data_IF_375309683127
#
_entry.id   IF_375309683127
#
_cell.length_a   1.000
_cell.length_b   1.000
_cell.length_c   1.000
_cell.angle_alpha   90.00
_cell.angle_beta   90.00
_cell.angle_gamma   90.00
#
_symmetry.space_group_name_H-M   'P 1'
#
loop_
_entity.id
_entity.type
_entity.pdbx_description
1 polymer ?
#
# COMPACT_ATOMS: atom_id res chain seq x y z
N UNK A 1 21.79 1.65 26.78
CA UNK A 1 20.96 3.11 27.26
C UNK A 1 19.69 2.67 26.88
N UNK A 2 18.61 1.48 27.72
CA UNK A 2 17.71 1.22 27.65
C UNK A 2 17.16 1.90 28.16
N UNK A 3 16.29 3.32 27.60
CA UNK A 3 15.44 3.84 28.12
C UNK A 3 13.92 3.90 28.32
N UNK A 4 13.55 3.05 28.46
CA UNK A 4 11.65 2.90 28.41
C UNK A 4 11.25 4.31 28.30
N UNK A 5 10.88 4.53 27.16
CA UNK A 5 10.17 5.79 27.00
C UNK A 5 8.44 4.79 26.87
N UNK A 6 8.33 4.66 27.82
CA UNK A 6 6.21 4.19 27.92
C UNK A 6 5.97 5.73 26.51
N UNK A 7 5.91 5.36 25.05
CA UNK A 7 5.44 6.44 24.55
C UNK A 7 4.10 6.52 24.98
N UNK A 8 3.19 7.25 25.18
CA UNK A 8 1.56 6.78 25.40
C UNK A 8 1.45 6.63 24.08
N UNK A 9 1.02 5.29 23.95
CA UNK A 9 0.79 4.58 22.10
C UNK A 9 -0.50 4.49 21.70
N UNK A 10 -0.80 5.50 21.23
CA UNK A 10 -2.41 5.83 20.52
C UNK A 10 -2.58 4.69 19.17
N UNK A 11 -2.73 3.31 19.68
CA UNK A 11 -3.58 2.55 18.39
C UNK A 11 -4.05 3.40 17.33
N UNK A 12 -3.31 2.96 16.38
CA UNK A 12 -3.81 3.22 15.17
C UNK A 12 -5.56 2.93 14.42
N UNK A 13 -6.26 3.76 14.71
CA UNK A 13 -7.83 3.40 14.32
C UNK A 13 -8.20 2.72 13.27
N UNK A 14 -7.11 2.14 12.39
CA UNK A 14 -7.60 1.07 11.37
C UNK A 14 -7.26 -0.35 11.88
N UNK A 15 -6.59 -0.40 13.08
CA UNK A 15 -7.17 -1.46 13.69
C UNK A 15 -8.61 -1.99 14.22
N UNK A 16 -9.14 -1.05 15.05
CA UNK A 16 -10.45 -1.27 15.47
C UNK A 16 -11.52 -0.82 14.79
N UNK A 17 -11.37 -0.23 13.19
CA UNK A 17 -12.27 0.22 12.47
C UNK A 17 -13.08 -0.47 11.78
N UNK A 18 -14.53 -0.50 11.96
CA UNK A 18 -15.57 -1.59 11.09
C UNK A 18 -14.99 -1.23 9.61
N UNK A 19 -15.60 -2.51 8.82
CA UNK A 19 -14.83 -2.46 7.07
C UNK A 19 -15.29 -1.53 6.22
N UNK A 20 -16.81 -0.89 7.01
CA UNK A 20 -17.19 0.66 6.11
C UNK A 20 -16.61 1.35 6.13
N UNK A 21 -15.80 2.02 7.34
CA UNK A 21 -14.84 3.01 8.15
C UNK A 21 -13.45 2.81 7.17
N UNK A 22 -13.23 1.41 7.16
CA UNK A 22 -12.22 1.79 6.14
C UNK A 22 -12.08 1.85 4.94
N UNK A 23 -13.32 1.43 4.50
CA UNK A 23 -13.79 1.95 3.08
C UNK A 23 -13.82 2.93 2.67
N UNK A 24 -14.27 3.67 3.68
CA UNK A 24 -14.46 5.37 3.35
C UNK A 24 -13.63 5.91 3.64
N UNK A 25 -12.17 5.53 4.34
CA UNK A 25 -11.17 6.10 4.78
C UNK A 25 -11.42 7.06 5.70
N UNK A 26 -12.87 6.82 6.86
CA UNK A 26 -13.32 8.01 7.52
C UNK A 26 -12.72 7.54 8.99
N UNK A 27 -12.17 6.69 9.16
CA UNK A 27 -10.96 6.61 10.15
C UNK A 27 -9.66 7.70 10.34
N UNK A 28 -9.32 8.41 8.86
CA UNK A 28 -8.36 9.43 8.73
C UNK A 28 -8.89 10.76 8.81
N UNK A 29 -9.99 10.96 9.16
CA UNK A 29 -10.73 12.17 9.34
C UNK A 29 -10.63 12.68 10.63
N UNK A 30 -10.28 12.05 11.85
CA UNK A 30 -9.72 12.44 13.15
C UNK A 30 -8.86 12.59 13.35
N UNK A 31 -7.64 12.87 12.22
CA UNK A 31 -6.59 12.87 12.51
C UNK A 31 -6.50 14.29 12.16
N UNK A 32 -6.96 14.81 10.34
CA UNK A 32 -6.95 15.38 9.65
C UNK A 32 -7.78 16.70 10.51
N UNK A 33 -8.99 16.63 11.18
CA UNK A 33 -9.64 17.49 12.28
C UNK A 33 -8.86 17.68 13.41
N UNK A 34 -8.31 17.24 14.00
CA UNK A 34 -7.06 17.47 15.08
C UNK A 34 -6.06 18.41 14.34
N UNK A 35 -5.76 17.82 13.54
CA UNK A 35 -4.47 18.76 12.94
C UNK A 35 -5.18 20.32 12.27
N UNK A 36 -6.31 20.22 12.01
CA UNK A 36 -7.30 21.75 11.51
C UNK A 36 -7.27 22.29 13.23
N UNK A 37 -7.61 21.95 13.83
CA UNK A 37 -7.15 22.65 14.99
C UNK A 37 -6.03 22.69 16.38
N UNK A 38 -4.97 22.34 15.80
CA UNK A 38 -3.75 22.12 16.57
C UNK A 38 -2.61 21.99 15.73
N UNK A 39 -1.15 22.21 15.25
CA UNK A 39 -0.79 21.83 14.94
C UNK A 39 -0.14 20.18 15.30
N UNK A 40 0.40 19.48 14.20
CA UNK A 40 0.45 17.92 14.55
C UNK A 40 1.85 18.18 15.36
N UNK A 41 1.63 17.78 16.50
CA UNK A 41 3.30 17.04 17.32
C UNK A 41 3.55 15.42 17.00
N UNK A 42 4.77 14.70 17.34
CA UNK A 42 4.90 13.32 16.87
C UNK A 42 4.04 12.70 18.21
N UNK A 43 4.12 13.33 19.61
CA UNK A 43 3.29 12.89 20.47
C UNK A 43 1.40 12.19 20.22
N UNK A 44 1.29 13.36 18.94
CA UNK A 44 -0.20 13.18 18.23
C UNK A 44 -0.48 12.20 17.04
N UNK A 45 0.66 11.30 17.02
CA UNK A 45 0.90 10.56 15.55
C UNK A 45 0.63 9.18 16.67
N UNK A 46 -0.40 8.06 15.08
CA UNK A 46 -0.77 6.95 15.46
C UNK A 46 0.86 5.82 15.32
N UNK A 47 0.55 4.77 16.84
CA UNK A 47 1.71 3.69 16.28
C UNK A 47 1.53 3.02 14.45
N UNK A 48 2.89 3.01 13.87
CA UNK A 48 2.49 1.73 13.01
C UNK A 48 1.99 0.80 13.36
N UNK A 49 1.27 0.09 11.98
CA UNK A 49 0.68 -1.37 12.13
C UNK A 49 1.55 -2.59 12.83
N UNK A 50 1.35 -3.74 13.40
CA UNK A 50 2.40 -4.23 14.18
C UNK A 50 3.37 -4.98 12.52
N UNK A 51 2.70 -5.02 11.16
CA UNK A 51 3.42 -5.65 10.52
C UNK A 51 4.55 -4.85 9.82
N UNK A 52 3.91 -2.99 10.00
CA UNK A 52 4.84 -2.57 9.18
C UNK A 52 6.12 -1.53 10.05
N UNK A 53 6.21 -2.63 11.58
CA UNK A 53 7.24 -2.30 12.19
C UNK A 53 8.68 -2.28 11.22
N UNK A 54 9.51 -1.27 11.38
CA UNK A 54 10.83 -1.52 10.83
C UNK A 54 11.85 -2.85 11.69
N UNK A 55 11.98 -3.24 12.31
CA UNK A 55 12.60 -4.09 13.16
C UNK A 55 12.35 -5.01 12.26
N UNK A 56 10.66 -5.74 11.76
CA UNK A 56 9.95 -6.62 11.22
C UNK A 56 10.20 -6.55 10.05
N UNK A 57 10.34 -5.65 9.30
CA UNK A 57 10.95 -5.63 7.88
C UNK A 57 11.97 -5.63 7.29
N UNK A 58 12.84 -5.37 8.32
CA UNK A 58 14.62 -5.17 8.53
C UNK A 58 14.45 -6.15 8.75
N UNK A 59 14.47 -7.34 9.31
CA UNK A 59 14.71 -8.64 9.89
C UNK A 59 14.46 -9.71 8.70
N UNK A 60 13.32 -9.33 8.30
CA UNK A 60 12.46 -10.46 6.97
C UNK A 60 13.89 -10.37 5.94
N UNK A 61 14.03 -8.90 5.21
CA UNK A 61 14.56 -8.19 4.39
C UNK A 61 16.29 -8.83 4.78
N UNK A 62 17.00 -8.66 5.59
CA UNK A 62 18.23 -8.97 6.30
C UNK A 62 18.46 -10.88 6.21
N UNK A 63 17.19 -11.48 6.81
CA UNK A 63 17.39 -13.18 6.38
C UNK A 63 17.35 -13.40 4.75
N UNK A 64 16.72 -12.56 4.28
CA UNK A 64 16.45 -12.56 2.57
C UNK A 64 17.73 -12.75 2.06
N UNK A 65 18.31 -11.26 2.40
CA UNK A 65 19.81 -10.85 1.95
C UNK A 65 20.82 -11.85 2.42
N UNK A 66 20.58 -12.57 3.71
CA UNK A 66 21.71 -13.17 3.73
C UNK A 66 21.84 -14.65 3.19
N UNK A 67 20.69 -15.01 2.70
CA UNK A 67 20.57 -16.27 1.97
C UNK A 67 21.10 -15.80 0.75
N UNK A 68 20.53 -14.99 0.08
CA UNK A 68 20.76 -14.83 -1.18
C UNK A 68 22.66 -14.57 -1.35
N UNK A 69 22.84 -13.96 -0.20
CA UNK A 69 24.76 -13.75 -0.29
C UNK A 69 25.04 -14.82 -0.26
N UNK A 70 24.73 -16.20 0.56
CA UNK A 70 25.76 -17.81 0.58
C UNK A 70 24.84 -17.91 -0.71
N UNK A 71 23.85 -18.07 -1.39
CA UNK A 71 23.72 -19.00 -2.62
C UNK A 71 24.72 -18.04 -3.50
N UNK A 72 24.96 -16.84 -3.65
CA UNK A 72 25.75 -15.96 -4.74
C UNK A 72 27.21 -16.46 -4.76
N UNK A 73 27.90 -16.56 -3.32
CA UNK A 73 29.07 -16.71 -3.03
C UNK A 73 29.41 -18.56 -3.58
N UNK A 74 28.28 -19.40 -3.51
CA UNK A 74 27.93 -20.77 -3.59
C UNK A 74 28.66 -20.84 -5.50
N UNK A 75 27.77 -19.89 -6.10
CA UNK A 75 27.15 -20.41 -7.03
C UNK A 75 28.67 -19.08 -7.74
N UNK A 76 29.22 -18.63 -7.52
CA UNK A 76 30.24 -17.80 -8.16
C UNK A 76 29.76 -16.74 -9.03
N UNK A 77 28.46 -15.73 -8.44
CA UNK A 77 28.05 -14.77 -8.87
C UNK A 77 27.81 -13.26 -7.97
N UNK A 78 27.47 -12.13 -8.50
CA UNK A 78 27.69 -11.26 -7.67
C UNK A 78 26.14 -11.57 -7.13
N UNK A 79 26.53 -10.88 -5.39
CA UNK A 79 24.81 -10.85 -4.57
C UNK A 79 23.88 -9.46 -5.49
N UNK A 80 22.66 -9.76 -6.04
CA UNK A 80 21.95 -8.53 -6.24
C UNK A 80 20.87 -8.21 -5.32
N UNK A 81 20.81 -7.46 -4.54
CA UNK A 81 19.75 -6.67 -4.18
C UNK A 81 18.23 -6.49 -4.25
N UNK A 82 18.37 -5.87 -5.58
CA UNK A 82 17.03 -6.03 -6.44
C UNK A 82 16.45 -6.94 -6.07
N UNK A 83 16.90 -8.71 -6.64
CA UNK A 83 16.60 -9.75 -6.77
C UNK A 83 15.96 -10.16 -5.11
N UNK A 84 16.71 -10.03 -4.21
CA UNK A 84 16.07 -10.43 -2.90
C UNK A 84 14.79 -9.25 -2.32
N UNK A 85 14.97 -8.08 -2.97
CA UNK A 85 13.82 -6.95 -3.06
C UNK A 85 12.43 -7.88 -3.56
N UNK A 86 12.70 -8.62 -5.00
CA UNK A 86 11.31 -8.89 -5.73
C UNK A 86 11.27 -10.23 -4.94
N UNK A 87 12.15 -10.86 -4.91
CA UNK A 87 11.57 -12.49 -3.65
C UNK A 87 11.05 -11.95 -2.66
N UNK A 88 11.53 -10.58 -1.94
CA UNK A 88 10.46 -11.03 -0.62
C UNK A 88 9.17 -10.46 -0.34
N UNK A 89 9.11 -9.35 -1.58
CA UNK A 89 7.60 -8.26 -1.69
C UNK A 89 6.56 -8.85 -2.73
N UNK A 90 7.57 -9.83 -3.78
CA UNK A 90 6.95 -10.38 -4.58
C UNK A 90 5.38 -10.40 -4.56
N UNK A 91 5.25 -11.47 -3.55
CA UNK A 91 3.79 -11.98 -3.43
C UNK A 91 2.70 -10.64 -3.50
N UNK A 92 3.21 -10.07 -2.05
CA UNK A 92 2.91 -8.59 -1.97
C UNK A 92 2.05 -8.00 -3.52
N UNK A 93 3.38 -7.74 -4.22
CA UNK A 93 3.09 -7.10 -5.57
C UNK A 93 2.24 -7.81 -6.57
N UNK A 94 2.51 -9.14 -6.62
CA UNK A 94 2.15 -9.87 -7.49
C UNK A 94 0.39 -10.06 -7.28
N UNK A 95 -0.17 -10.06 -5.86
CA UNK A 95 -1.77 -10.41 -5.15
C UNK A 95 -2.17 -8.80 -6.07
N UNK A 96 -1.63 -7.83 -5.76
CA UNK A 96 -1.80 -6.55 -6.11
C UNK A 96 -2.44 -6.36 -7.21
N UNK A 97 -0.96 -6.78 -8.00
CA UNK A 97 -1.47 -6.53 -9.42
C UNK A 97 -2.64 -7.42 -10.03
N UNK A 98 -2.23 -8.67 -9.69
CA UNK A 98 -3.70 -9.79 -9.98
C UNK A 98 -4.95 -9.31 -10.08
N UNK A 99 -4.90 -8.42 -8.95
CA UNK A 99 -6.30 -8.22 -8.25
C UNK A 99 -6.62 -7.04 -9.25
N UNK A 100 -5.51 -5.87 -9.02
CA UNK A 100 -5.96 -4.56 -10.08
C UNK A 100 -6.24 -4.64 -11.44
N UNK A 101 -5.29 -5.84 -11.84
CA UNK A 101 -5.50 -6.24 -13.69
C UNK A 101 -6.91 -6.62 -13.93
N UNK A 102 -7.64 -7.90 -13.13
CA UNK A 102 -8.70 -8.15 -13.47
C UNK A 102 -9.66 -7.27 -12.81
N UNK A 103 -9.91 -6.48 -11.79
CA UNK A 103 -11.12 -5.29 -11.42
C UNK A 103 -10.74 -4.07 -12.51
N UNK A 104 -9.52 -3.36 -12.73
CA UNK A 104 -9.24 -2.80 -13.91
C UNK A 104 -10.21 -2.59 -14.98
N UNK A 105 -9.70 -4.00 -15.61
CA UNK A 105 -9.93 -4.60 -17.34
C UNK A 105 -11.83 -4.61 -17.08
N UNK A 106 -12.03 -5.01 -16.25
CA UNK A 106 -13.51 -5.55 -16.29
C UNK A 106 -14.68 -3.91 -16.47
N UNK A 107 -13.94 -3.40 -15.21
CA UNK A 107 -14.89 -2.00 -14.76
C UNK A 107 -14.35 -1.23 -16.06
N UNK A 108 -13.25 -0.63 -16.44
CA UNK A 108 -12.89 -0.05 -17.97
C UNK A 108 -13.73 -0.61 -18.89
N UNK A 109 -13.88 -1.70 -19.24
CA UNK A 109 -14.78 -2.22 -20.11
C UNK A 109 -15.98 -2.11 -19.89
N UNK A 110 -16.55 -1.94 -18.99
CA UNK A 110 -17.85 -1.79 -18.36
C UNK A 110 -18.38 -0.07 -19.02
N UNK A 111 -17.39 0.54 -18.90
CA UNK A 111 -17.48 2.32 -19.34
C UNK A 111 -18.21 2.62 -20.40
N UNK A 112 -17.58 2.33 -21.28
CA UNK A 112 -17.63 2.49 -23.21
C UNK A 112 -19.09 1.03 -23.63
N UNK A 113 -19.21 0.37 -22.75
CA UNK A 113 -20.24 -0.74 -22.92
C UNK A 113 -21.54 0.00 -22.67
N UNK A 114 -21.61 0.93 -21.34
CA UNK A 114 -23.08 1.06 -20.70
C UNK A 114 -23.04 2.61 -21.48
N UNK A 115 -21.63 3.20 -22.16
CA UNK A 115 -22.05 4.37 -22.90
C UNK A 115 -23.06 3.89 -24.13
N UNK A 116 -22.55 2.89 -24.81
CA UNK A 116 -23.08 2.74 -25.90
C UNK A 116 -24.23 2.00 -25.75
N UNK A 117 -24.71 1.12 -24.93
CA UNK A 117 -26.16 1.21 -24.74
C UNK A 117 -26.93 2.67 -24.22
N UNK A 118 -26.55 3.24 -23.06
CA UNK A 118 -27.38 4.83 -23.17
C UNK A 118 -27.58 5.63 -24.69
N UNK A 119 -26.22 5.49 -25.29
CA UNK A 119 -26.15 6.02 -27.03
C UNK A 119 -27.35 5.03 -27.78
N UNK A 120 -27.80 4.21 -27.51
CA UNK A 120 -28.30 3.58 -28.00
C UNK A 120 -30.24 3.63 -27.99
N UNK A 121 -30.42 4.41 -27.00
CA UNK A 121 -31.32 4.42 -26.26
C UNK A 121 -31.95 6.30 -26.83
N UNK A 122 -31.21 6.49 -27.80
CA UNK A 122 -31.46 8.04 -28.03
C UNK A 122 -32.01 7.99 -29.27
N UNK A 123 -32.51 6.36 -30.06
CA UNK A 123 -32.53 6.38 -31.34
C UNK A 123 -33.65 6.91 -31.66
N UNK A 124 -34.59 7.58 -32.67
CA UNK A 124 -36.08 7.78 -33.10
C UNK A 124 -36.83 6.49 -32.55
N UNK A 125 -36.51 5.09 -32.53
CA UNK A 125 -38.06 4.41 -32.74
C UNK A 125 -38.08 3.49 -31.72
N UNK A 126 -38.08 4.25 -30.45
CA UNK A 126 -37.62 3.60 -29.00
C UNK A 126 -39.20 3.97 -28.06
N UNK A 127 -40.38 3.59 -28.36
CA UNK A 127 -41.21 4.22 -27.28
C UNK A 127 -41.25 3.68 -25.69
N UNK A 128 -40.54 2.99 -25.54
CA UNK A 128 -40.09 2.57 -24.33
C UNK A 128 -39.27 2.80 -23.03
N UNK A 129 -38.17 3.48 -23.67
CA UNK A 129 -37.20 3.99 -23.16
C UNK A 129 -36.36 4.43 -22.36
N UNK A 130 -37.15 5.48 -21.44
CA UNK A 130 -36.72 6.28 -20.68
C UNK A 130 -36.29 5.87 -19.50
N UNK A 131 -37.28 5.18 -18.74
CA UNK A 131 -36.46 4.11 -17.60
C UNK A 131 -35.57 3.88 -17.51
N UNK A 132 -35.30 2.59 -18.94
CA UNK A 132 -33.79 2.21 -19.35
C UNK A 132 -32.49 3.15 -19.58
N UNK A 133 -32.68 4.47 -20.02
CA UNK A 133 -32.05 5.41 -20.09
C UNK A 133 -31.69 6.06 -18.64
N UNK A 134 -32.30 6.24 -17.90
CA UNK A 134 -32.07 6.57 -16.41
C UNK A 134 -31.45 4.92 -15.57
N UNK A 135 -31.99 3.91 -15.96
CA UNK A 135 -31.14 3.08 -15.55
C UNK A 135 -29.51 2.75 -16.01
N UNK A 136 -29.19 3.09 -16.84
CA UNK A 136 -27.94 2.76 -17.74
C UNK A 136 -27.13 4.25 -17.13
N UNK A 137 -27.88 5.41 -17.19
CA UNK A 137 -27.11 5.91 -16.82
C UNK A 137 -27.21 6.07 -15.38
N UNK A 138 -27.74 5.70 -14.27
CA UNK A 138 -27.30 5.43 -12.91
C UNK A 138 -26.17 4.35 -12.75
N UNK A 139 -26.08 3.12 -13.59
CA UNK A 139 -25.31 2.30 -13.76
C UNK A 139 -23.74 2.67 -14.15
N UNK A 140 -23.79 3.92 -15.08
CA UNK A 140 -22.48 4.16 -15.58
C UNK A 140 -22.10 5.03 -14.39
N UNK A 141 -22.41 6.09 -13.92
CA UNK A 141 -22.65 6.28 -12.19
C UNK A 141 -22.07 5.85 -11.26
N UNK A 142 -22.79 5.27 -11.12
CA UNK A 142 -22.05 3.86 -10.18
C UNK A 142 -20.91 3.14 -10.53
N UNK A 143 -20.83 2.84 -11.56
CA UNK A 143 -19.73 2.29 -12.47
C UNK A 143 -18.73 3.29 -11.93
N UNK A 144 -18.50 4.68 -12.43
CA UNK A 144 -17.33 5.38 -12.46
C UNK A 144 -17.08 5.68 -11.00
N UNK A 145 -17.61 6.11 -10.06
CA UNK A 145 -17.53 5.76 -8.69
C UNK A 145 -16.85 4.45 -8.02
N UNK A 146 -17.34 3.66 -8.51
CA UNK A 146 -17.03 2.29 -7.86
C UNK A 146 -15.26 2.09 -8.42
N UNK A 147 -15.30 2.36 -9.81
CA UNK A 147 -13.57 2.71 -10.20
C UNK A 147 -13.02 3.73 -9.26
N UNK A 148 -13.44 4.69 -9.47
CA UNK A 148 -12.20 5.80 -8.90
C UNK A 148 -12.22 5.03 -7.23
N UNK A 149 -12.83 4.45 -6.52
CA UNK A 149 -13.10 3.99 -4.88
C UNK A 149 -11.94 2.60 -4.99
N UNK A 150 -12.10 2.00 -5.56
CA UNK A 150 -10.82 0.78 -5.99
C UNK A 150 -9.89 1.13 -6.71
N UNK A 151 -9.68 2.07 -7.43
CA UNK A 151 -8.39 3.43 -7.70
C UNK A 151 -7.52 3.85 -6.06
N UNK A 152 -8.30 4.44 -5.54
CA UNK A 152 -8.32 4.66 -4.35
C UNK A 152 -7.47 4.22 -3.60
N UNK A 153 -8.45 2.98 -2.92
CA UNK A 153 -7.90 1.74 -2.36
C UNK A 153 -6.72 1.10 -2.64
N UNK A 154 -6.65 0.96 -4.06
CA UNK A 154 -5.04 0.04 -4.62
C UNK A 154 -4.22 1.24 -4.26
N UNK A 155 -4.35 2.49 -5.08
CA UNK A 155 -3.40 3.69 -4.57
C UNK A 155 -2.93 3.35 -3.23
N UNK A 156 -3.36 3.11 -2.86
CA UNK A 156 -2.83 3.09 -0.41
C UNK A 156 -2.39 2.04 -0.23
N UNK A 157 -3.07 1.03 -0.93
CA UNK A 157 -2.47 -0.42 -0.56
C UNK A 157 -0.84 -0.22 -1.41
N UNK A 158 -0.95 0.16 -2.81
CA UNK A 158 0.71 0.09 -3.31
C UNK A 158 1.35 1.24 -2.83
N UNK A 159 1.07 1.75 -2.42
CA UNK A 159 2.19 3.37 -1.34
C UNK A 159 2.65 2.65 -0.01
N UNK A 160 1.55 1.95 0.57
CA UNK A 160 1.92 0.69 1.47
C UNK A 160 3.15 -0.17 1.57
N UNK A 161 3.20 -1.23 0.66
CA UNK A 161 4.14 -1.94 0.16
C UNK A 161 5.22 -1.27 -0.01
N UNK A 162 5.30 0.20 -0.65
CA UNK A 162 6.28 1.10 -1.33
C UNK A 162 6.63 1.54 0.03
N UNK A 163 5.81 1.87 1.40
CA UNK A 163 6.72 2.41 2.54
C UNK A 163 7.33 0.97 2.94
N UNK A 164 6.77 -0.02 2.57
CA UNK A 164 7.56 -1.08 3.35
C UNK A 164 8.97 -1.75 2.51
N UNK A 165 9.35 -1.62 1.71
CA UNK A 165 10.28 -1.39 0.95
C UNK A 165 11.23 -0.79 1.29
N UNK A 166 10.82 0.67 1.50
CA UNK A 166 11.95 1.71 1.60
C UNK A 166 12.34 1.89 2.88
N UNK A 167 11.80 1.35 3.90
CA UNK A 167 11.54 1.33 5.37
C UNK A 167 12.79 0.12 5.82
N UNK A 168 12.68 -1.04 4.65
CA UNK A 168 13.05 -2.11 4.85
C UNK A 168 14.57 -2.07 4.30
N UNK A 169 14.87 -1.34 3.37
CA UNK A 169 16.17 -0.68 2.86
C UNK A 169 16.64 -0.19 3.97
N UNK A 170 16.00 1.22 4.28
CA UNK A 170 16.96 2.09 5.23
C UNK A 170 17.38 1.31 6.28
N UNK A 171 16.86 0.12 7.23
CA UNK A 171 16.64 -0.48 7.84
C UNK A 171 18.09 -1.53 7.78
N UNK A 172 18.25 -2.02 7.02
CA UNK A 172 19.12 -3.05 6.23
C UNK A 172 20.67 -2.11 5.96
N UNK A 173 20.73 -0.96 5.31
CA UNK A 173 21.86 -0.15 5.20
C UNK A 173 21.95 0.99 6.35
N UNK A 174 21.51 0.97 7.29
CA UNK A 174 21.74 1.17 8.30
C UNK A 174 22.72 0.14 9.76
N UNK A 175 22.00 -1.09 9.41
CA UNK A 175 22.69 -2.14 9.83
C UNK A 175 24.03 -2.43 9.38
N UNK A 176 23.82 -2.40 7.90
CA UNK A 176 25.58 -2.32 6.89
C UNK A 176 26.81 -1.53 7.67
N UNK A 177 26.00 0.10 7.60
CA UNK A 177 27.16 0.95 8.10
C UNK A 177 27.14 1.17 9.22
N UNK A 178 26.27 0.82 10.27
CA UNK A 178 26.64 0.57 11.80
C UNK A 178 27.41 -0.42 12.32
N UNK A 179 27.93 -1.55 11.46
CA UNK A 179 28.93 -2.51 11.16
C UNK A 179 29.81 -2.40 10.79
N UNK A 180 30.29 -1.69 9.82
CA UNK A 180 31.78 -1.03 8.92
C UNK A 180 31.76 -0.30 9.83
N UNK A 181 30.66 0.90 10.61
CA UNK A 181 31.81 1.91 11.30
C UNK A 181 32.54 1.37 12.66
N UNK A 182 31.89 0.08 13.42
CA UNK A 182 32.54 -0.52 14.29
C UNK A 182 34.01 -1.41 13.87
N UNK A 183 33.69 -2.05 13.01
CA UNK A 183 34.93 -2.84 12.44
C UNK A 183 36.29 -1.74 12.04
N UNK A 184 35.58 -0.43 11.37
CA UNK A 184 36.65 0.55 11.59
C UNK A 184 37.38 1.21 12.91
N UNK A 185 36.56 1.46 13.79
CA UNK A 185 36.72 1.81 14.89
C UNK A 185 37.80 0.84 16.01
N UNK A 186 37.69 -0.82 15.69
CA UNK A 186 38.54 -2.01 15.88
C UNK A 186 39.59 -2.19 15.37
N UNK A 187 39.92 -1.08 14.57
CA UNK A 187 41.44 -1.57 13.42
C UNK A 187 42.16 -0.28 14.05
N UNK A 188 41.57 0.62 14.39
CA UNK A 188 43.08 1.70 15.02
C UNK A 188 42.98 2.32 16.95
N UNK A 189 43.08 1.17 17.29
CA UNK A 189 43.28 0.87 18.67
C UNK A 189 44.06 -0.48 19.06
#
# INVERSE_FOLDING_TARGET
>A
MDGEQKKHKHTNPRETANPLSIAVFWWIIAILRKGYKKDLEEKDLYTPLKNDHSKIVGDQLEKAWSKEYKDAIKAGRAPRLSRTLFKTFAWELVYLGFINLFCNVILRLAQPLLLGQLLRCFHPDSAHLRDDAYLYAGALVANTALTSLLNAHYMQNASHVALRVKTGCCSLIYRKVSLSLAAARSSTG
#
